data_IF_667249403754
#
_entry.id   IF_667249403754
#
_cell.length_a   1.000
_cell.length_b   1.000
_cell.length_c   1.000
_cell.angle_alpha   90.00
_cell.angle_beta   90.00
_cell.angle_gamma   90.00
#
_symmetry.space_group_name_H-M   'P 1'
#
loop_
_entity.id
_entity.type
_entity.pdbx_description
1 polymer ?
#
# COMPACT_ATOMS: atom_id res chain seq x y z
N UNK A 1 -8.76 -18.15 4.57
CA UNK A 1 -8.23 -19.58 5.21
C UNK A 1 -9.54 -20.26 5.54
N UNK A 2 -9.73 -20.70 5.65
CA UNK A 2 -11.28 -21.49 6.05
C UNK A 2 -12.41 -20.45 6.21
N UNK A 3 -12.90 -19.90 5.03
CA UNK A 3 -13.91 -18.88 5.00
C UNK A 3 -13.52 -17.65 5.51
N UNK A 4 -12.62 -17.51 5.79
CA UNK A 4 -12.21 -16.50 6.99
C UNK A 4 -11.21 -15.55 6.19
N UNK A 5 -11.47 -13.94 6.07
CA UNK A 5 -10.44 -13.12 5.50
C UNK A 5 -9.16 -12.89 6.48
N UNK A 6 -7.86 -13.63 6.14
CA UNK A 6 -6.73 -13.34 6.75
C UNK A 6 -6.03 -12.03 5.78
N UNK A 7 -5.75 -12.53 4.39
CA UNK A 7 -5.07 -11.16 3.95
C UNK A 7 -6.28 -10.64 2.64
N UNK A 8 -5.71 -9.62 2.39
CA UNK A 8 -6.58 -8.71 1.30
C UNK A 8 -5.87 -8.17 0.56
N UNK A 9 -5.51 -8.05 -0.62
CA UNK A 9 -4.69 -7.62 -1.74
C UNK A 9 -5.23 -6.36 -2.18
N UNK A 10 -4.98 -5.32 -1.93
CA UNK A 10 -5.66 -3.52 -2.18
C UNK A 10 -4.55 -3.33 -3.91
N UNK A 11 -4.83 -3.08 -4.53
CA UNK A 11 -4.06 -2.98 -5.63
C UNK A 11 -4.77 -1.62 -6.55
N UNK A 12 -5.18 -0.40 -6.09
CA UNK A 12 -5.82 0.70 -6.53
C UNK A 12 -4.81 0.98 -8.15
N UNK A 13 -5.96 1.36 -8.99
CA UNK A 13 -5.51 2.34 -10.15
C UNK A 13 -4.60 3.65 -9.50
N UNK A 14 -3.44 3.75 -10.33
CA UNK A 14 -2.77 4.91 -9.92
C UNK A 14 -3.85 6.08 -10.08
N UNK A 15 -4.18 7.17 -9.93
CA UNK A 15 -4.98 8.46 -10.17
C UNK A 15 -4.24 8.93 -9.83
N UNK A 16 -3.94 10.14 -10.72
CA UNK A 16 -2.72 11.49 -10.56
C UNK A 16 -3.46 12.24 -9.51
N UNK A 17 -4.64 12.44 -9.44
CA UNK A 17 -5.33 13.33 -8.89
C UNK A 17 -5.50 12.84 -7.51
N UNK A 18 -5.65 11.75 -7.31
CA UNK A 18 -5.41 11.38 -5.75
C UNK A 18 -4.12 10.46 -5.53
N UNK A 19 -3.15 10.73 -5.65
CA UNK A 19 -1.96 9.92 -6.00
C UNK A 19 -1.38 9.76 -4.44
N UNK A 20 -1.63 10.44 -3.47
CA UNK A 20 -1.03 9.86 -2.27
C UNK A 20 -1.72 8.30 -1.75
N UNK A 21 -2.95 8.29 -1.97
CA UNK A 21 -4.07 7.45 -1.85
C UNK A 21 -3.95 6.30 -2.35
N UNK A 22 -3.53 5.95 -4.11
CA UNK A 22 -3.30 5.18 -4.73
C UNK A 22 -2.18 4.70 -5.74
N UNK A 23 -0.57 5.45 -5.19
CA UNK A 23 0.94 5.48 -5.57
C UNK A 23 1.40 3.93 -4.93
N UNK A 24 0.65 3.05 -4.42
CA UNK A 24 1.04 1.90 -4.42
C UNK A 24 0.23 0.93 -3.94
N UNK A 25 0.11 -0.73 -4.33
CA UNK A 25 -0.61 -1.62 -3.90
C UNK A 25 0.07 -2.12 -2.49
N UNK A 26 -0.95 -2.91 -1.52
CA UNK A 26 -0.36 -3.68 -0.21
C UNK A 26 -1.29 -4.21 0.23
N UNK A 27 -1.08 -5.34 0.89
CA UNK A 27 -2.00 -5.99 2.03
C UNK A 27 -2.20 -5.72 3.02
N UNK A 28 -3.55 -5.65 3.40
CA UNK A 28 -4.00 -5.82 4.62
C UNK A 28 -4.24 -7.23 5.34
N UNK A 29 -3.73 -6.64 6.32
CA UNK A 29 -3.90 -8.46 7.27
C UNK A 29 -4.96 -8.24 8.18
N UNK A 30 -5.61 -9.21 8.32
CA UNK A 30 -7.22 -9.56 9.12
C UNK A 30 -6.64 -10.68 10.53
N UNK A 31 -7.12 -10.72 11.82
CA UNK A 31 -7.13 -11.10 12.49
C UNK A 31 -8.35 -12.41 12.73
N UNK A 32 -8.63 -13.71 11.96
CA UNK A 32 -9.46 -14.59 11.25
C UNK A 32 -9.89 -14.95 13.15
N UNK A 33 -9.58 -14.77 14.42
CA UNK A 33 -10.41 -15.47 14.91
C UNK A 33 -10.90 -14.69 16.20
N UNK A 34 -10.41 -12.90 15.94
CA UNK A 34 -11.49 -12.32 16.45
C UNK A 34 -12.37 -11.29 15.18
N UNK A 35 -13.13 -12.33 14.39
CA UNK A 35 -14.29 -11.73 13.16
C UNK A 35 -13.79 -10.67 12.69
N UNK A 36 -12.67 -11.00 11.81
CA UNK A 36 -11.76 -9.94 10.76
C UNK A 36 -11.80 -8.85 10.93
N UNK A 37 -10.88 -8.68 12.44
CA UNK A 37 -10.26 -7.12 12.65
C UNK A 37 -9.20 -6.87 11.58
N UNK A 38 -9.05 -5.42 11.33
CA UNK A 38 -8.32 -5.37 10.58
C UNK A 38 -7.11 -5.14 11.17
N UNK A 39 -5.65 -5.60 11.56
CA UNK A 39 -4.63 -5.38 12.00
C UNK A 39 -3.73 -4.86 11.35
N UNK A 40 -4.11 -3.81 10.04
CA UNK A 40 -2.92 -3.29 9.27
C UNK A 40 -3.81 -1.51 9.13
N UNK A 41 -2.60 -0.50 9.04
CA UNK A 41 -3.37 0.64 8.35
C UNK A 41 -3.58 0.14 6.79
N UNK A 42 -4.63 0.94 6.38
CA UNK A 42 -5.21 1.00 4.86
C UNK A 42 -5.15 1.95 4.44
N UNK A 43 -5.26 2.62 3.58
CA UNK A 43 -5.45 3.49 2.62
C UNK A 43 -6.67 4.48 2.14
N UNK A 44 -7.58 3.96 2.98
CA UNK A 44 -8.52 4.90 3.26
C UNK A 44 -8.71 6.02 3.68
N UNK A 45 -9.65 7.10 3.33
CA UNK A 45 -9.39 8.44 3.54
C UNK A 45 -10.25 9.04 4.75
N UNK A 46 -10.98 7.63 5.66
CA UNK A 46 -11.46 7.30 6.71
C UNK A 46 -10.65 6.76 7.13
N UNK A 47 -9.74 6.79 7.41
CA UNK A 47 -8.98 6.14 8.64
C UNK A 47 -8.17 7.01 9.34
N UNK A 48 -8.68 7.69 10.52
CA UNK A 48 -8.48 8.76 11.38
C UNK A 48 -7.12 8.26 12.26
N UNK A 49 -6.95 7.28 12.29
CA UNK A 49 -5.86 6.71 13.24
C UNK A 49 -4.46 6.13 13.09
N UNK A 50 -4.22 6.06 11.53
CA UNK A 50 -2.55 6.05 11.50
C UNK A 50 -1.77 7.16 11.35
N UNK A 51 -1.02 6.72 12.67
CA UNK A 51 0.13 7.78 12.88
C UNK A 51 1.18 8.00 11.71
N UNK A 52 1.39 6.71 10.90
CA UNK A 52 2.06 6.75 9.70
C UNK A 52 1.56 6.66 8.24
N UNK A 53 0.54 7.15 7.87
CA UNK A 53 -0.63 6.85 6.88
C UNK A 53 0.01 6.11 5.89
N UNK A 54 1.42 6.51 5.48
CA UNK A 54 1.92 5.92 4.15
C UNK A 54 2.55 4.49 4.44
N UNK A 55 2.52 4.13 5.88
CA UNK A 55 2.51 2.64 6.04
C UNK A 55 1.62 1.84 6.30
N UNK A 56 1.14 1.48 4.99
CA UNK A 56 -0.22 0.58 4.43
C UNK A 56 0.29 -1.06 4.37
N UNK A 57 -0.51 -1.50 5.53
CA UNK A 57 -0.36 -3.03 5.44
C UNK A 57 1.16 -3.54 5.24
N UNK A 58 1.16 -4.72 4.04
CA UNK A 58 2.33 -5.42 3.81
C UNK A 58 3.06 -4.91 2.28
N UNK A 59 3.53 -4.12 2.14
CA UNK A 59 3.93 -3.44 0.63
C UNK A 59 5.62 -3.58 0.67
N UNK A 60 5.58 -3.64 -0.88
CA UNK A 60 6.70 -3.63 -1.05
C UNK A 60 7.49 -2.01 -1.34
N UNK A 61 8.24 -1.79 -0.96
CA UNK A 61 8.63 -0.10 -1.21
C UNK A 61 10.17 0.31 -0.47
N UNK A 62 10.88 0.86 -1.27
CA UNK A 62 11.77 0.93 -0.74
C UNK A 62 12.31 3.01 -0.35
N UNK A 63 12.88 3.86 0.44
CA UNK A 63 12.69 5.20 0.11
C UNK A 63 14.13 5.59 -0.27
N UNK A 64 15.19 4.65 -1.08
CA UNK A 64 15.89 5.24 -1.48
C UNK A 64 16.54 3.95 -2.66
N UNK A 65 15.69 4.47 -4.16
CA UNK A 65 16.52 3.72 -5.13
C UNK A 65 17.18 4.60 -6.05
N UNK A 66 18.01 4.23 -6.17
CA UNK A 66 18.94 4.65 -7.31
C UNK A 66 19.20 4.15 -9.12
N UNK A 67 18.72 4.60 -10.00
CA UNK A 67 19.27 3.64 -11.51
C UNK A 67 19.38 4.89 -12.46
N UNK A 68 19.76 4.50 -13.35
CA UNK A 68 20.22 5.03 -14.76
C UNK A 68 21.41 5.41 -13.82
N UNK A 69 21.86 6.90 -14.50
CA UNK A 69 22.98 7.65 -13.71
C UNK A 69 23.03 8.61 -12.97
N UNK A 70 22.00 8.56 -12.27
CA UNK A 70 21.86 9.40 -11.07
C UNK A 70 20.28 9.70 -10.15
N UNK A 71 19.24 9.08 -11.22
CA UNK A 71 18.22 9.26 -10.64
C UNK A 71 18.37 8.67 -9.24
N UNK A 72 16.82 9.07 -8.87
CA UNK A 72 16.69 8.47 -7.49
C UNK A 72 14.83 8.32 -7.46
N UNK A 73 14.45 7.28 -6.42
CA UNK A 73 13.02 7.59 -6.75
C UNK A 73 12.51 6.70 -5.13
N UNK A 74 11.85 7.28 -4.27
CA UNK A 74 11.31 7.18 -3.43
C UNK A 74 9.90 6.30 -3.54
N UNK A 75 9.42 4.89 -3.21
CA UNK A 75 8.80 4.35 -3.16
C UNK A 75 7.31 4.02 -1.69
N UNK A 76 8.27 4.16 -1.26
CA UNK A 76 8.18 4.25 0.49
C UNK A 76 6.79 5.44 0.51
N UNK A 77 7.44 6.91 0.69
CA UNK A 77 6.29 7.66 0.45
C UNK A 77 5.26 8.21 -0.25
N UNK A 78 6.37 7.86 -1.91
CA UNK A 78 5.31 8.08 -3.44
C UNK A 78 5.82 9.58 -3.37
N UNK A 79 7.24 10.13 -3.09
CA UNK A 79 7.75 11.71 -3.25
C UNK A 79 7.40 11.41 -4.74
N UNK A 80 7.66 13.08 -5.44
CA UNK A 80 8.20 13.34 -6.85
C UNK A 80 6.72 12.49 -7.79
N UNK A 81 5.54 11.83 -7.58
CA UNK A 81 4.84 11.00 -7.99
C UNK A 81 5.46 9.88 -8.55
N UNK A 82 6.26 9.51 -7.65
CA UNK A 82 6.86 8.22 -8.52
C UNK A 82 5.69 7.05 -7.59
N UNK A 83 5.60 6.06 -8.07
CA UNK A 83 4.34 5.02 -7.98
C UNK A 83 4.67 3.50 -7.98
N UNK A 84 4.50 2.57 -7.74
CA UNK A 84 3.81 0.99 -7.90
C UNK A 84 2.90 0.86 -7.95
N UNK A 85 2.34 -0.21 -9.15
CA UNK A 85 1.15 -0.69 -10.15
C UNK A 85 1.14 -2.27 -10.14
N UNK A 86 0.19 -2.39 -9.85
CA UNK A 86 -0.15 -4.09 -10.29
C UNK A 86 0.20 -3.96 -11.86
N UNK A 87 0.45 -4.55 -12.45
CA UNK A 87 0.32 -4.82 -13.47
C UNK A 87 -0.81 -5.88 -14.14
N UNK A 88 -0.78 -7.47 -13.69
CA UNK A 88 -1.68 -8.20 -14.29
C UNK A 88 -1.40 -9.99 -12.59
N UNK A 89 -2.82 -10.31 -12.87
CA UNK A 89 -2.53 -11.59 -11.87
C UNK A 89 -2.25 -12.77 -12.72
N UNK A 90 -1.37 -13.84 -12.89
CA UNK A 90 -0.99 -15.16 -13.10
C UNK A 90 -1.94 -15.93 -13.09
#
# INVERSE_FOLDING_TARGET
YDGRKVLQYFHPKRDEADHYYTFKPFHNVYDPVKGEVMLTNTSAKTAKDGQFPHHRGLFFGFNRITYGEKQQADIWHGTDKVYSQHDKTL
#
